data_IF_700832274293
#
_entry.id   IF_700832274293
#
_cell.length_a   1.000
_cell.length_b   1.000
_cell.length_c   1.000
_cell.angle_alpha   90.00
_cell.angle_beta   90.00
_cell.angle_gamma   90.00
#
_symmetry.space_group_name_H-M   'P 1'
#
loop_
_entity.id
_entity.type
_entity.pdbx_description
1 polymer ?
#
# COMPACT_ATOMS: atom_id res chain seq x y z
N UNK A 1 42.65 -40.83 34.39
CA UNK A 1 42.45 -39.47 34.39
C UNK A 1 41.51 -39.49 35.51
N UNK A 2 42.07 -38.16 36.46
CA UNK A 2 41.49 -37.75 37.84
C UNK A 2 40.19 -37.87 37.80
N UNK A 3 38.78 -38.37 38.78
CA UNK A 3 37.61 -37.78 38.48
C UNK A 3 37.21 -36.53 38.46
N UNK A 4 37.90 -35.50 38.73
CA UNK A 4 37.84 -34.41 38.59
C UNK A 4 38.11 -33.72 37.46
N UNK A 5 39.13 -34.38 36.70
CA UNK A 5 38.87 -33.47 35.48
C UNK A 5 37.95 -34.14 34.73
N UNK A 6 37.08 -35.09 33.94
CA UNK A 6 36.25 -35.27 33.75
C UNK A 6 35.05 -34.76 34.04
N UNK A 7 35.03 -33.93 35.70
CA UNK A 7 33.64 -33.30 35.77
C UNK A 7 34.01 -31.98 35.13
N UNK A 8 35.12 -31.22 35.34
CA UNK A 8 35.33 -30.26 34.86
C UNK A 8 35.02 -30.35 33.40
N UNK A 9 35.59 -30.90 32.38
CA UNK A 9 35.04 -31.37 31.18
C UNK A 9 33.43 -31.41 30.91
N UNK A 10 32.87 -32.05 31.53
CA UNK A 10 31.32 -32.44 31.49
C UNK A 10 30.75 -30.87 31.53
N UNK A 11 31.10 -29.98 32.83
CA UNK A 11 30.74 -28.74 32.64
C UNK A 11 30.91 -27.96 31.53
N UNK A 12 32.38 -27.98 31.43
CA UNK A 12 32.53 -26.85 30.27
C UNK A 12 31.85 -27.62 28.71
N UNK A 13 31.45 -28.76 27.99
CA UNK A 13 30.44 -28.90 27.34
C UNK A 13 28.91 -28.45 27.58
N UNK A 14 28.75 -28.62 29.15
CA UNK A 14 27.45 -28.61 29.04
C UNK A 14 27.40 -26.91 28.64
N UNK A 15 28.26 -26.00 29.54
CA UNK A 15 28.12 -24.72 29.24
C UNK A 15 28.24 -24.01 27.88
N UNK A 16 28.97 -24.88 26.95
CA UNK A 16 29.49 -24.20 25.35
C UNK A 16 27.73 -24.88 24.62
N UNK A 17 27.43 -25.96 25.11
CA UNK A 17 26.47 -26.25 24.65
C UNK A 17 25.09 -25.21 25.03
N UNK A 18 25.13 -25.22 25.98
CA UNK A 18 23.79 -23.95 26.30
C UNK A 18 24.28 -22.81 26.11
N UNK A 19 25.34 -22.44 25.54
CA UNK A 19 25.88 -20.84 25.11
C UNK A 19 25.33 -21.02 23.72
N UNK A 20 25.67 -22.14 22.85
CA UNK A 20 25.48 -22.51 21.45
C UNK A 20 23.87 -22.84 21.23
N UNK A 21 22.96 -23.21 22.17
CA UNK A 21 21.62 -23.56 22.20
C UNK A 21 20.69 -21.58 22.60
N UNK A 22 21.46 -21.20 23.27
CA UNK A 22 20.97 -19.67 23.34
C UNK A 22 21.22 -18.97 22.70
N UNK A 23 21.84 -18.71 22.01
CA UNK A 23 22.44 -18.01 20.99
C UNK A 23 21.85 -18.09 19.72
N UNK A 24 21.56 -19.40 19.18
CA UNK A 24 20.50 -19.96 18.26
C UNK A 24 18.79 -19.40 18.34
N UNK A 25 18.91 -19.95 19.27
CA UNK A 25 17.18 -19.45 19.54
C UNK A 25 17.13 -18.24 20.10
N UNK A 26 17.99 -17.48 20.78
CA UNK A 26 18.13 -15.72 20.72
C UNK A 26 18.01 -15.09 19.45
N UNK A 27 18.87 -15.55 18.67
CA UNK A 27 18.81 -14.74 17.37
C UNK A 27 17.89 -15.23 16.66
N UNK A 28 17.16 -16.51 15.74
CA UNK A 28 16.31 -16.40 15.57
C UNK A 28 14.86 -16.13 15.73
N UNK A 29 14.18 -15.86 17.01
CA UNK A 29 13.05 -15.93 17.90
C UNK A 29 13.32 -14.31 17.73
N UNK A 30 14.57 -13.90 17.99
CA UNK A 30 14.88 -12.21 17.74
C UNK A 30 14.44 -11.40 16.75
N UNK A 31 15.54 -12.16 14.80
CA UNK A 31 14.70 -11.68 13.73
C UNK A 31 13.81 -11.81 13.43
N UNK A 32 12.88 -12.85 14.23
CA UNK A 32 11.81 -13.26 13.37
C UNK A 32 10.50 -11.90 13.98
N UNK A 33 10.89 -12.23 15.23
CA UNK A 33 10.34 -10.73 15.70
C UNK A 33 10.25 -9.43 15.30
N UNK A 34 11.72 -9.15 15.17
CA UNK A 34 12.18 -7.95 14.62
C UNK A 34 11.60 -7.47 13.45
N UNK A 35 11.52 -8.68 11.98
CA UNK A 35 11.09 -8.79 11.47
C UNK A 35 9.83 -8.60 10.78
N UNK A 36 9.07 -8.94 11.96
CA UNK A 36 7.28 -9.08 11.40
C UNK A 36 6.91 -7.73 12.18
N UNK A 37 7.62 -6.91 13.58
CA UNK A 37 7.43 -6.10 13.85
C UNK A 37 7.55 -4.75 12.92
N UNK A 38 8.61 -4.84 12.11
CA UNK A 38 9.39 -3.70 11.23
C UNK A 38 8.12 -3.80 10.08
N UNK A 39 8.05 -5.05 9.71
CA UNK A 39 7.36 -5.08 8.20
C UNK A 39 5.87 -4.65 8.49
N UNK A 40 4.98 -4.91 9.60
CA UNK A 40 3.65 -4.84 10.21
C UNK A 40 3.96 -3.19 9.89
N UNK A 41 4.76 -2.67 10.76
CA UNK A 41 4.85 -1.01 11.21
C UNK A 41 4.79 -0.22 9.91
N UNK A 42 5.99 -0.69 8.98
CA UNK A 42 6.15 -0.25 7.90
C UNK A 42 5.34 -0.14 6.67
N UNK A 43 4.16 -1.26 6.60
CA UNK A 43 3.69 -0.91 5.55
C UNK A 43 2.30 -0.66 5.86
N UNK A 44 1.78 -0.79 7.47
CA UNK A 44 0.80 0.14 7.95
C UNK A 44 0.70 1.68 7.17
N UNK A 45 1.76 2.20 7.66
CA UNK A 45 2.33 3.83 7.73
C UNK A 45 2.34 4.15 6.20
N UNK A 46 3.33 3.09 4.97
CA UNK A 46 3.30 2.94 3.52
C UNK A 46 1.87 3.34 2.59
N UNK A 47 0.59 2.29 3.67
CA UNK A 47 -0.47 2.51 3.24
C UNK A 47 -1.10 3.67 3.47
N UNK A 48 -1.05 4.23 4.49
CA UNK A 48 -1.55 5.52 5.21
C UNK A 48 -1.12 6.59 4.30
N UNK A 49 0.31 6.97 4.01
CA UNK A 49 0.82 8.08 3.63
C UNK A 49 0.26 7.99 1.98
N UNK A 50 0.49 6.69 1.15
CA UNK A 50 0.06 6.54 -0.20
C UNK A 50 -1.53 6.52 0.21
N UNK A 51 -2.30 6.40 0.80
CA UNK A 51 -3.92 7.39 0.57
C UNK A 51 -3.67 8.24 0.82
N UNK A 52 -3.15 9.03 1.68
CA UNK A 52 -3.41 10.39 1.58
C UNK A 52 -2.99 11.28 0.65
N UNK A 53 -1.47 10.79 -0.01
CA UNK A 53 -0.87 10.96 -1.32
C UNK A 53 -2.28 11.48 -2.07
N UNK A 54 -2.68 9.93 -2.45
CA UNK A 54 -3.79 9.79 -3.47
C UNK A 54 -5.12 10.70 -3.26
N UNK A 55 -5.19 10.96 -2.18
CA UNK A 55 -6.72 11.88 -1.74
C UNK A 55 -6.24 13.59 -2.23
N UNK A 56 -4.77 13.81 -1.96
CA UNK A 56 -4.29 15.08 -2.08
C UNK A 56 -4.18 15.54 -3.47
N UNK A 57 -3.47 14.73 -4.41
CA UNK A 57 -3.37 14.24 -5.76
C UNK A 57 -4.56 14.41 -6.52
N UNK A 58 -5.31 13.91 -5.65
CA UNK A 58 -7.50 13.98 -6.49
C UNK A 58 -8.19 14.43 -5.91
N UNK A 59 -7.30 16.00 -5.24
CA UNK A 59 -8.28 16.86 -4.32
C UNK A 59 -9.14 17.64 -5.95
N UNK A 60 -10.13 17.60 -5.62
CA UNK A 60 -10.98 18.06 -7.08
C UNK A 60 -10.74 18.99 -7.47
N UNK A 61 -9.88 18.97 -9.82
CA UNK A 61 -10.09 20.19 -10.08
C UNK A 61 -11.37 20.68 -10.04
N UNK A 62 -11.10 21.87 -9.60
CA UNK A 62 -12.58 22.28 -10.07
C UNK A 62 -13.49 22.47 -10.91
N UNK A 63 -14.23 21.06 -10.88
CA UNK A 63 -15.05 20.63 -12.00
C UNK A 63 -16.51 21.45 -12.03
N UNK A 64 -16.56 22.80 -11.92
CA UNK A 64 -17.76 23.39 -11.54
C UNK A 64 -18.30 23.37 -12.65
N UNK A 65 -18.31 22.52 -14.34
CA UNK A 65 -19.28 22.46 -15.27
C UNK A 65 -18.60 21.01 -15.77
N UNK A 66 -18.57 20.04 -15.03
CA UNK A 66 -18.58 18.92 -15.78
C UNK A 66 -19.26 18.44 -17.51
N UNK A 67 -20.39 19.07 -16.75
CA UNK A 67 -21.78 18.49 -17.97
C UNK A 67 -21.29 19.65 -18.74
N UNK A 68 -20.81 20.67 -18.77
CA UNK A 68 -20.47 22.06 -19.70
C UNK A 68 -19.35 21.56 -20.78
N UNK A 69 -18.35 20.69 -20.59
CA UNK A 69 -16.80 20.13 -20.67
C UNK A 69 -17.66 18.82 -21.69
N UNK A 70 -18.25 18.24 -21.35
CA UNK A 70 -18.57 17.02 -22.18
C UNK A 70 -20.02 16.60 -22.67
N UNK A 71 -20.52 18.15 -23.01
CA UNK A 71 -21.83 18.64 -23.85
C UNK A 71 -21.39 18.87 -24.94
N UNK A 72 -21.92 17.91 -25.68
CA UNK A 72 -21.45 17.49 -27.38
C UNK A 72 -22.23 19.25 -28.60
N UNK A 73 -23.11 19.25 -27.79
CA UNK A 73 -24.67 20.54 -28.37
C UNK A 73 -24.38 21.05 -27.46
N UNK A 74 -23.46 21.97 -26.68
CA UNK A 74 -22.89 23.54 -26.11
C UNK A 74 -22.44 24.17 -27.53
N UNK A 75 -22.68 25.02 -27.86
CA UNK A 75 -22.71 25.16 -29.72
C UNK A 75 -21.07 25.73 -29.64
N UNK A 76 -20.54 25.77 -30.97
CA UNK A 76 -20.31 26.10 -31.78
C UNK A 76 -20.62 27.39 -31.98
N UNK A 77 -20.37 28.41 -32.29
CA UNK A 77 -21.31 29.70 -32.37
C UNK A 77 -21.43 30.42 -34.16
N UNK A 78 -21.18 29.34 -34.49
CA UNK A 78 -21.86 28.63 -35.91
C UNK A 78 -22.26 27.83 -36.08
N UNK A 79 -23.39 27.19 -35.33
CA UNK A 79 -24.11 25.84 -35.89
C UNK A 79 -24.83 26.25 -36.80
N UNK A 80 -24.40 26.37 -38.55
CA UNK A 80 -25.42 26.83 -39.71
C UNK A 80 -26.38 25.02 -39.27
N UNK A 81 -28.04 25.43 -39.00
CA UNK A 81 -28.62 24.06 -39.05
C UNK A 81 -29.07 24.00 -40.65
N UNK A 82 -28.61 22.95 -41.33
CA UNK A 82 -29.21 22.84 -42.59
C UNK A 82 -30.60 22.43 -42.82
N UNK A 83 -31.45 22.39 -41.65
CA UNK A 83 -32.76 21.97 -41.61
C UNK A 83 -33.30 23.49 -41.03
N UNK A 84 -32.53 24.70 -41.23
CA UNK A 84 -33.36 25.45 -40.24
C UNK A 84 -34.51 26.13 -41.53
N UNK A 85 -35.36 25.44 -42.50
CA UNK A 85 -36.29 25.62 -43.08
C UNK A 85 -37.38 24.29 -43.01
N UNK A 86 -37.15 22.94 -42.37
CA UNK A 86 -37.78 21.95 -42.00
C UNK A 86 -38.15 21.73 -40.87
N UNK A 87 -39.36 22.24 -40.28
CA UNK A 87 -39.87 22.15 -39.01
C UNK A 87 -40.59 20.41 -39.31
N UNK A 88 -40.17 19.61 -39.38
CA UNK A 88 -41.08 18.52 -39.36
C UNK A 88 -40.34 17.47 -37.71
N UNK A 89 -41.64 17.33 -37.09
CA UNK A 89 -42.01 17.25 -35.75
C UNK A 89 -41.99 15.51 -35.73
N UNK A 90 -41.31 14.43 -35.58
CA UNK A 90 -41.81 13.28 -35.93
C UNK A 90 -42.32 12.45 -34.89
N UNK A 91 -42.64 13.16 -33.78
CA UNK A 91 -42.99 12.65 -32.50
C UNK A 91 -44.33 13.99 -32.51
N UNK A 92 -44.62 14.88 -33.73
CA UNK A 92 -46.27 15.38 -33.60
C UNK A 92 -47.09 13.90 -34.31
N UNK A 93 -47.58 13.22 -33.19
CA UNK A 93 -49.06 12.59 -33.40
C UNK A 93 -50.54 13.07 -32.70
#
# INVERSE_FOLDING_TARGET
>A
MKSNQLASILVLVALLAGLGAGYYLGMAKGEERGYQRGFTAGKKEGIVEGKEQALTQAQPQNFENVQDIVNPFKTPEKAVNPFKGAVINPFAQ
#
